data_IF_942536543038
#
_entry.id   IF_942536543038
#
_cell.length_a   1.000
_cell.length_b   1.000
_cell.length_c   1.000
_cell.angle_alpha   90.00
_cell.angle_beta   90.00
_cell.angle_gamma   90.00
#
_symmetry.space_group_name_H-M   'P 1'
#
loop_
_entity.id
_entity.type
_entity.pdbx_description
1 polymer ?
#
# COMPACT_ATOMS: atom_id res chain seq x y z
N UNK A 1 -7.40 10.06 -25.67
CA UNK A 1 -8.23 9.35 -24.54
C UNK A 1 -7.76 8.81 -23.41
N UNK A 2 -7.06 7.45 -23.57
CA UNK A 2 -6.52 6.39 -22.95
C UNK A 2 -5.59 7.15 -22.28
N UNK A 3 -4.66 8.06 -22.11
CA UNK A 3 -3.76 8.46 -21.37
C UNK A 3 -4.43 9.40 -20.27
N UNK A 4 -5.62 9.95 -20.41
CA UNK A 4 -6.03 10.60 -19.47
C UNK A 4 -6.92 9.68 -18.82
N UNK A 5 -7.59 8.48 -19.05
CA UNK A 5 -7.64 7.44 -18.37
C UNK A 5 -7.19 6.91 -17.01
N UNK A 6 -5.79 6.61 -17.78
CA UNK A 6 -4.98 6.16 -17.45
C UNK A 6 -4.37 6.72 -15.74
N UNK A 7 -4.35 8.21 -16.14
CA UNK A 7 -3.96 9.28 -14.89
C UNK A 7 -4.76 8.88 -13.72
N UNK A 8 -6.37 9.08 -14.40
CA UNK A 8 -7.36 9.35 -13.40
C UNK A 8 -7.51 8.15 -12.60
N UNK A 9 -7.08 7.08 -13.26
CA UNK A 9 -7.22 5.58 -12.51
C UNK A 9 -5.88 5.15 -11.21
N UNK A 10 -4.95 6.04 -11.78
CA UNK A 10 -3.38 6.25 -11.14
C UNK A 10 -3.82 7.14 -9.49
N UNK A 11 -4.85 8.30 -10.11
CA UNK A 11 -4.79 9.26 -8.91
C UNK A 11 -5.57 8.42 -7.92
N UNK A 12 -6.92 7.60 -8.31
CA UNK A 12 -8.11 7.13 -7.54
C UNK A 12 -7.54 6.34 -6.86
N UNK A 13 -6.60 5.32 -7.37
CA UNK A 13 -5.28 4.24 -6.76
C UNK A 13 -4.63 5.03 -5.80
N UNK A 14 -4.02 6.15 -5.76
CA UNK A 14 -3.36 6.85 -4.82
C UNK A 14 -4.39 7.33 -3.68
N UNK A 15 -5.44 7.69 -3.97
CA UNK A 15 -6.54 8.54 -3.48
C UNK A 15 -6.78 7.35 -1.96
N UNK A 16 -7.32 5.86 -2.68
CA UNK A 16 -7.48 5.10 -1.51
C UNK A 16 -6.86 4.18 -1.03
N UNK A 17 -5.50 4.08 -1.47
CA UNK A 17 -4.31 3.62 -0.76
C UNK A 17 -4.13 4.64 0.43
N UNK A 18 -4.23 5.82 -0.08
CA UNK A 18 -3.84 6.69 1.48
C UNK A 18 -4.83 6.80 2.58
N UNK A 19 -5.96 6.38 1.79
CA UNK A 19 -7.11 6.24 3.00
C UNK A 19 -7.35 4.73 3.22
N UNK A 20 -6.56 3.90 2.89
CA UNK A 20 -6.84 2.31 3.43
C UNK A 20 -5.20 2.69 4.59
N UNK A 21 -4.59 3.56 4.00
CA UNK A 21 -3.38 3.47 5.00
C UNK A 21 -3.86 4.23 6.60
N UNK A 22 -4.06 5.15 6.30
CA UNK A 22 -4.82 5.95 7.44
C UNK A 22 -5.92 5.20 8.22
N UNK A 23 -6.86 4.53 7.68
CA UNK A 23 -7.77 3.51 8.61
C UNK A 23 -7.19 2.36 9.10
N UNK A 24 -6.06 1.80 8.33
CA UNK A 24 -5.47 0.63 9.49
C UNK A 24 -4.26 1.16 10.29
N UNK A 25 -4.35 2.89 10.02
CA UNK A 25 -2.88 3.12 11.13
C UNK A 25 -4.21 3.49 12.84
N UNK A 26 -4.81 3.72 12.12
CA UNK A 26 -5.76 4.06 13.69
C UNK A 26 -6.76 2.62 13.88
N UNK A 27 -6.61 1.89 13.30
CA UNK A 27 -6.73 0.36 13.99
C UNK A 27 -5.78 -0.24 14.76
N UNK A 28 -4.89 -0.15 14.15
CA UNK A 28 -3.00 -0.26 14.88
C UNK A 28 -3.13 0.02 15.98
N UNK A 29 -3.57 1.71 16.02
CA UNK A 29 -3.01 2.47 16.86
C UNK A 29 -4.49 1.98 18.30
N UNK A 30 -5.43 1.58 17.96
CA UNK A 30 -6.47 1.57 18.70
C UNK A 30 -6.41 0.18 19.60
N UNK A 31 -5.96 -0.81 19.22
CA UNK A 31 -4.99 -1.72 19.67
C UNK A 31 -4.58 -2.11 21.03
N UNK A 32 -4.91 -2.50 22.36
CA UNK A 32 -4.24 -2.75 23.30
C UNK A 32 -3.33 -3.69 23.05
N UNK A 33 -2.14 -2.91 22.64
CA UNK A 33 -1.02 -4.13 22.06
C UNK A 33 0.31 -2.95 22.39
N UNK A 34 1.45 -3.58 23.00
CA UNK A 34 2.73 -2.73 22.84
C UNK A 34 2.86 -2.48 21.77
N UNK A 35 3.74 -1.59 22.24
CA UNK A 35 4.73 -0.18 21.27
C UNK A 35 5.13 -1.11 20.04
N UNK A 36 5.94 -2.70 20.17
CA UNK A 36 6.53 -2.62 19.59
C UNK A 36 5.80 -3.65 18.38
N UNK A 37 4.61 -4.14 18.66
CA UNK A 37 3.46 -4.81 18.06
C UNK A 37 2.65 -4.17 17.48
N UNK A 38 2.45 -3.10 17.38
CA UNK A 38 1.82 -2.29 17.04
C UNK A 38 2.69 -1.59 15.06
N UNK A 39 4.13 -1.87 16.19
CA UNK A 39 5.08 -1.32 14.66
C UNK A 39 5.08 -2.21 13.77
N UNK A 40 5.12 -3.51 14.10
CA UNK A 40 5.13 -4.67 13.61
C UNK A 40 3.88 -4.94 12.40
N UNK A 41 2.67 -4.48 13.31
CA UNK A 41 0.88 -4.70 12.24
C UNK A 41 1.81 -3.24 11.10
N UNK A 42 1.89 -1.91 12.09
CA UNK A 42 1.97 -1.15 11.09
C UNK A 42 2.37 -1.44 9.41
N UNK A 43 3.75 -2.08 9.90
CA UNK A 43 4.23 -2.33 8.65
C UNK A 43 3.71 -3.38 7.53
N UNK A 44 3.01 -3.98 8.07
CA UNK A 44 2.33 -5.58 6.99
C UNK A 44 2.14 -4.81 6.02
N UNK A 45 1.64 -3.70 5.99
CA UNK A 45 0.36 -3.22 4.45
C UNK A 45 1.73 -2.83 3.32
N UNK A 46 2.59 -2.45 4.00
CA UNK A 46 4.21 -1.76 3.22
C UNK A 46 4.71 -3.31 2.37
N UNK A 47 4.61 -4.31 3.30
CA UNK A 47 5.66 -5.48 3.17
C UNK A 47 4.76 -5.77 1.78
N UNK A 48 3.11 -6.42 1.61
CA UNK A 48 2.15 -6.92 1.35
C UNK A 48 2.57 -6.03 -0.04
N UNK A 49 2.63 -4.46 -0.19
CA UNK A 49 2.78 -3.65 -0.88
C UNK A 49 3.81 -3.95 -1.96
N UNK A 50 4.94 -4.45 -0.94
CA UNK A 50 5.96 -4.40 -1.56
C UNK A 50 6.69 -5.63 -2.20
N UNK A 51 6.18 -6.45 -1.47
CA UNK A 51 6.28 -8.05 -2.11
C UNK A 51 5.47 -7.92 -3.40
N UNK A 52 4.10 -7.58 -3.59
CA UNK A 52 3.50 -7.65 -4.73
C UNK A 52 4.20 -6.93 -6.32
N UNK A 53 4.74 -5.67 -5.66
CA UNK A 53 5.89 -4.96 -6.68
C UNK A 53 6.39 -5.53 -7.06
N UNK A 54 7.68 -6.28 -6.11
CA UNK A 54 8.85 -7.24 -6.45
C UNK A 54 8.40 -7.95 -6.90
N UNK A 55 7.31 -9.22 -7.09
CA UNK A 55 7.37 -10.12 -7.77
C UNK A 55 6.45 -9.41 -9.23
N UNK A 56 5.71 -8.69 -9.18
CA UNK A 56 5.57 -7.99 -10.53
C UNK A 56 6.79 -7.94 -11.56
N UNK A 57 7.59 -7.01 -10.95
CA UNK A 57 8.67 -6.88 -11.79
C UNK A 57 9.66 -7.80 -11.76
N UNK A 58 9.94 -8.98 -10.99
CA UNK A 58 10.38 -10.04 -11.40
C UNK A 58 9.35 -10.68 -12.58
N UNK A 59 8.13 -10.63 -12.62
CA UNK A 59 8.12 -11.27 -14.24
C UNK A 59 7.79 -10.49 -15.27
N UNK A 60 8.12 -8.70 -15.20
CA UNK A 60 8.38 -7.86 -16.13
C UNK A 60 9.64 -7.26 -16.04
N UNK A 61 10.93 -7.48 -16.51
CA UNK A 61 12.18 -6.93 -15.91
C UNK A 61 11.93 -6.26 -16.45
N UNK A 62 11.16 -5.88 -18.19
CA UNK A 62 11.75 -4.82 -18.98
C UNK A 62 10.94 -3.38 -18.10
N UNK A 63 10.66 -3.42 -17.67
CA UNK A 63 10.13 -1.95 -16.77
C UNK A 63 10.79 -1.77 -15.28
N UNK A 64 11.38 -2.26 -14.87
CA UNK A 64 12.96 -1.64 -14.24
C UNK A 64 13.89 -1.15 -14.69
#
# INVERSE_FOLDING_TARGET
MRYLVRTLVVVCLSLFLGLAAREWTLFVQALPMGGGLRAMLAVLPLLAVGSGSATWLAAHPEQG
#
